data_IF_635685315899
#
_entry.id   IF_635685315899
#
_cell.length_a   1.000
_cell.length_b   1.000
_cell.length_c   1.000
_cell.angle_alpha   90.00
_cell.angle_beta   90.00
_cell.angle_gamma   90.00
#
_symmetry.space_group_name_H-M   'P 1'
#
loop_
_entity.id
_entity.type
_entity.pdbx_description
1 polymer ?
#
# COMPACT_ATOMS: atom_id res chain seq x y z
N UNK A 1 -11.81 13.13 -6.09
CA UNK A 1 -12.98 11.45 -5.47
C UNK A 1 -12.89 10.90 -6.01
N UNK A 2 -13.18 10.73 -7.57
CA UNK A 2 -13.22 10.25 -8.88
C UNK A 2 -11.73 8.88 -9.01
N UNK A 3 -10.87 9.77 -8.97
CA UNK A 3 -9.44 8.64 -9.46
C UNK A 3 -9.21 7.58 -7.65
N UNK A 4 -9.94 8.35 -6.43
CA UNK A 4 -9.85 6.91 -5.35
C UNK A 4 -10.58 6.56 -5.69
N UNK A 5 -11.74 6.35 -6.07
CA UNK A 5 -12.33 5.35 -6.09
C UNK A 5 -11.87 4.41 -7.41
N UNK A 6 -11.33 4.93 -8.67
CA UNK A 6 -11.24 3.96 -9.81
C UNK A 6 -9.73 3.44 -8.84
N UNK A 7 -8.52 3.70 -8.40
CA UNK A 7 -7.52 3.17 -8.03
C UNK A 7 -7.60 2.42 -6.88
N UNK A 8 -8.86 2.36 -5.87
CA UNK A 8 -9.23 1.91 -5.06
C UNK A 8 -9.84 0.33 -5.20
N UNK A 9 -10.47 0.41 -6.47
CA UNK A 9 -12.01 -0.31 -7.12
C UNK A 9 -10.10 -1.16 -7.76
N UNK A 10 -9.49 -0.70 -8.78
CA UNK A 10 -8.27 -1.62 -9.24
C UNK A 10 -7.34 -2.20 -8.42
N UNK A 11 -7.25 -1.71 -7.24
CA UNK A 11 -6.81 -2.27 -6.21
C UNK A 11 -7.40 -3.74 -5.63
N UNK A 12 -8.87 -3.57 -5.30
CA UNK A 12 -9.09 -4.31 -4.56
C UNK A 12 -10.21 -5.86 -5.62
N UNK A 13 -10.61 -5.46 -7.12
CA UNK A 13 -11.10 -5.96 -8.06
C UNK A 13 -10.73 -6.53 -8.82
N UNK A 14 -8.85 -6.73 -8.53
CA UNK A 14 -7.85 -6.67 -9.67
C UNK A 14 -7.31 -8.03 -8.41
N UNK A 15 -6.64 -9.07 -9.84
CA UNK A 15 -5.47 -10.16 -9.26
C UNK A 15 -4.40 -9.33 -8.73
N UNK A 16 -4.36 -7.90 -8.84
CA UNK A 16 -2.99 -7.07 -8.00
C UNK A 16 -3.16 -7.61 -6.63
N UNK A 17 -4.48 -7.48 -6.24
CA UNK A 17 -4.54 -7.82 -4.47
C UNK A 17 -3.98 -9.04 -4.31
N UNK A 18 -4.72 -10.44 -4.85
CA UNK A 18 -4.65 -11.50 -4.08
C UNK A 18 -2.72 -11.87 -4.88
N UNK A 19 -2.40 -11.39 -6.06
CA UNK A 19 -1.45 -11.83 -6.51
C UNK A 19 -0.16 -11.20 -5.66
N UNK A 20 -0.42 -9.80 -5.24
CA UNK A 20 0.29 -9.28 -4.24
C UNK A 20 0.50 -10.14 -2.85
N UNK A 21 -0.20 -10.79 -2.69
CA UNK A 21 -0.49 -11.17 -0.89
C UNK A 21 0.09 -12.57 -1.15
N UNK A 22 -0.18 -13.43 -2.33
CA UNK A 22 0.53 -14.87 -2.30
C UNK A 22 1.77 -14.57 -2.51
N UNK A 23 2.51 -13.66 -3.36
CA UNK A 23 4.03 -13.17 -3.41
C UNK A 23 4.48 -12.94 -2.03
N UNK A 24 4.30 -11.99 -1.30
CA UNK A 24 4.73 -11.79 0.26
C UNK A 24 4.25 -12.81 0.97
N UNK A 25 3.56 -13.73 1.12
CA UNK A 25 3.25 -15.35 1.48
C UNK A 25 4.48 -15.84 1.60
N UNK A 26 4.57 -16.59 0.25
CA UNK A 26 5.91 -17.01 -0.65
C UNK A 26 7.05 -16.36 -0.50
N UNK A 27 7.15 -15.18 -0.36
CA UNK A 27 8.65 -14.60 0.12
C UNK A 27 8.94 -14.77 1.50
N UNK A 28 7.85 -14.81 2.70
CA UNK A 28 7.63 -15.11 4.03
C UNK A 28 8.03 -16.58 4.73
N UNK A 29 7.46 -17.14 3.63
CA UNK A 29 7.62 -18.86 3.92
C UNK A 29 9.24 -19.01 3.14
N UNK A 30 9.92 -18.16 2.08
CA UNK A 30 11.71 -18.66 1.70
C UNK A 30 11.99 -18.25 2.89
N UNK A 31 12.23 -16.83 3.14
CA UNK A 31 12.99 -15.99 3.55
C UNK A 31 12.77 -15.54 5.33
N UNK A 32 11.37 -15.89 5.54
CA UNK A 32 11.51 -15.91 7.28
C UNK A 32 10.99 -14.07 7.16
N UNK A 33 11.18 -13.47 8.31
CA UNK A 33 10.53 -12.15 8.49
C UNK A 33 11.33 -10.90 7.99
N UNK A 34 10.56 -10.48 6.76
CA UNK A 34 10.75 -9.65 5.91
C UNK A 34 10.64 -8.23 6.00
N UNK A 35 11.47 -7.51 5.66
CA UNK A 35 10.67 -6.08 5.41
C UNK A 35 10.28 -5.92 4.03
N UNK A 36 9.04 -5.26 4.29
CA UNK A 36 8.32 -5.38 2.86
C UNK A 36 8.49 -3.76 2.51
N UNK A 37 9.49 -3.34 1.23
CA UNK A 37 8.91 -1.86 0.38
C UNK A 37 8.47 -1.87 -0.58
N UNK A 38 7.43 -0.74 -0.24
CA UNK A 38 6.71 -0.92 -1.84
C UNK A 38 6.77 0.35 -2.76
N UNK A 39 6.92 0.79 -3.75
CA UNK A 39 7.38 2.04 -4.41
C UNK A 39 6.47 1.87 -5.58
N UNK A 40 5.63 3.67 -5.71
CA UNK A 40 4.98 3.53 -6.47
C UNK A 40 5.06 4.98 -6.80
N UNK A 41 5.07 5.12 -8.73
CA UNK A 41 4.85 6.41 -9.14
C UNK A 41 3.52 6.97 -9.73
N UNK A 42 3.16 8.25 -9.80
CA UNK A 42 1.69 8.82 -10.24
C UNK A 42 0.35 7.91 -10.11
N UNK A 43 0.32 7.50 -10.77
CA UNK A 43 -1.05 6.74 -10.55
C UNK A 43 -0.86 5.17 -9.67
N UNK A 44 0.29 4.64 -9.67
CA UNK A 44 0.72 3.91 -9.40
C UNK A 44 1.65 4.43 -7.83
N UNK A 45 1.80 5.30 -7.32
CA UNK A 45 1.32 6.15 -5.89
C UNK A 45 0.36 5.75 -5.30
N UNK A 46 -1.05 5.91 -6.00
CA UNK A 46 -2.22 6.09 -5.41
C UNK A 46 -2.56 4.52 -5.12
N UNK A 47 -2.60 3.21 -5.93
CA UNK A 47 -2.63 2.09 -6.01
C UNK A 47 -1.49 1.45 -4.64
N UNK A 48 -0.42 1.53 -4.72
CA UNK A 48 0.52 1.27 -3.93
C UNK A 48 0.39 2.07 -2.20
N UNK A 49 -0.52 2.46 -2.07
CA UNK A 49 -0.75 3.38 -0.46
C UNK A 49 -2.21 2.94 -0.12
N UNK A 50 -3.02 2.12 -0.69
CA UNK A 50 -3.70 1.12 -0.63
C UNK A 50 -3.25 -0.14 -0.44
N UNK A 51 -2.53 -0.57 -1.16
CA UNK A 51 -1.74 -1.61 -1.17
C UNK A 51 -0.98 -2.12 0.07
N UNK A 52 0.30 -0.75 0.65
CA UNK A 52 0.96 -0.67 1.96
C UNK A 52 -0.23 -0.71 2.44
N UNK A 53 -1.32 -0.16 3.00
CA UNK A 53 -2.28 0.39 3.89
C UNK A 53 -2.74 -1.46 4.41
N UNK A 54 -3.22 -2.39 3.20
CA UNK A 54 -3.57 -3.65 3.67
C UNK A 54 -2.53 -4.75 3.93
N UNK A 55 -1.50 -4.34 3.91
CA UNK A 55 -0.56 -5.24 4.10
C UNK A 55 0.22 -4.70 5.55
N UNK A 56 0.01 -3.44 5.99
CA UNK A 56 0.52 -3.22 6.93
C UNK A 56 -1.06 -3.64 8.10
N UNK A 57 -1.92 -3.79 7.62
CA UNK A 57 -3.43 -4.49 8.72
C UNK A 57 -3.17 -5.65 8.56
N UNK A 58 -2.33 -6.89 8.19
CA UNK A 58 -2.17 -7.84 7.57
C UNK A 58 -0.86 -8.41 8.32
N UNK A 59 -0.12 -7.89 8.41
CA UNK A 59 1.58 -8.46 8.86
C UNK A 59 2.31 -7.15 9.72
N UNK A 60 1.48 -5.96 10.23
CA UNK A 60 1.60 -4.94 10.98
C UNK A 60 2.45 -4.17 10.74
N UNK A 61 2.29 -2.83 10.66
CA UNK A 61 2.70 -1.33 10.57
C UNK A 61 4.48 -1.60 10.74
N UNK A 62 5.24 -2.08 11.42
CA UNK A 62 6.68 -2.36 11.87
C UNK A 62 7.18 -2.89 10.45
N UNK A 63 6.96 -3.56 9.71
CA UNK A 63 7.43 -4.66 8.85
C UNK A 63 7.17 -3.89 7.26
N UNK A 64 6.63 -2.92 7.01
CA UNK A 64 6.19 -2.25 5.94
C UNK A 64 6.62 -0.81 5.78
N UNK A 65 7.19 -0.22 4.70
CA UNK A 65 7.59 0.62 4.17
C UNK A 65 6.95 0.91 2.57
N UNK A 66 6.39 2.62 2.69
CA UNK A 66 6.24 3.23 1.11
C UNK A 66 7.03 4.14 0.41
N UNK A 67 7.27 4.08 -0.88
CA UNK A 67 7.54 5.29 -1.21
C UNK A 67 7.04 5.69 -2.60
N UNK A 68 6.38 6.86 -2.14
CA UNK A 68 5.27 7.15 -3.65
C UNK A 68 6.12 8.49 -4.33
N UNK A 69 5.83 8.65 -5.64
CA UNK A 69 6.76 9.77 -6.49
C UNK A 69 5.40 10.17 -6.90
N UNK A 70 4.99 11.27 -6.78
CA UNK A 70 3.94 12.36 -7.61
C UNK A 70 3.08 11.85 -7.17
N UNK A 71 2.78 11.56 -6.31
CA UNK A 71 1.07 10.40 -6.00
C UNK A 71 0.12 11.51 -6.03
N UNK A 72 -1.21 11.29 -6.24
CA UNK A 72 -2.17 12.20 -6.28
C UNK A 72 -3.08 12.04 -5.11
N UNK A 73 -3.99 13.08 -4.50
CA UNK A 73 -4.62 13.04 -3.41
C UNK A 73 -5.85 11.90 -3.69
N UNK A 74 -5.16 10.69 -2.80
CA UNK A 74 -6.36 9.66 -2.52
C UNK A 74 -7.42 9.66 -1.18
N UNK A 75 -8.09 10.53 -0.63
CA UNK A 75 -8.67 10.36 0.28
C UNK A 75 -9.11 11.90 0.70
N UNK A 76 -9.97 11.86 1.84
CA UNK A 76 -10.72 12.91 2.96
C UNK A 76 -9.25 12.79 4.21
N UNK A 77 -9.59 13.95 4.84
CA UNK A 77 -8.81 14.38 5.81
C UNK A 77 -8.58 13.29 7.20
N UNK A 78 -9.94 12.58 6.97
CA UNK A 78 -9.98 11.78 7.91
C UNK A 78 -9.06 10.16 7.58
N UNK A 79 -9.21 9.70 6.19
CA UNK A 79 -8.38 8.70 5.45
C UNK A 79 -7.09 9.64 5.52
N UNK A 80 -6.51 10.11 5.27
CA UNK A 80 -5.26 10.92 5.47
C UNK A 80 -4.72 10.41 7.35
N UNK A 81 -5.23 11.06 7.73
CA UNK A 81 -5.26 10.51 9.79
C UNK A 81 -4.90 9.42 9.86
N UNK A 82 -5.70 8.30 9.30
CA UNK A 82 -5.98 7.02 9.49
C UNK A 82 -4.83 6.15 9.29
N UNK A 83 -4.32 7.07 7.98
CA UNK A 83 -3.38 6.01 6.87
C UNK A 83 -1.90 6.73 7.71
N UNK A 84 -1.15 7.22 7.98
CA UNK A 84 -0.74 8.09 8.44
C UNK A 84 -0.64 7.37 9.90
N UNK A 85 -1.50 6.73 10.90
CA UNK A 85 -1.11 6.14 12.13
C UNK A 85 -1.19 4.36 11.39
N UNK A 86 -1.73 3.81 11.04
CA UNK A 86 -1.50 2.66 10.31
C UNK A 86 -0.10 2.26 9.45
N UNK A 87 0.34 3.63 8.48
CA UNK A 87 1.35 3.30 7.63
C UNK A 87 2.49 4.44 7.95
N UNK A 88 3.01 4.87 9.33
CA UNK A 88 3.93 5.59 9.54
C UNK A 88 5.19 5.70 8.73
N UNK A 89 5.75 4.64 8.14
CA UNK A 89 6.85 4.57 7.21
C UNK A 89 6.61 4.95 5.79
N UNK A 90 6.23 6.24 5.39
CA UNK A 90 5.45 6.94 4.43
C UNK A 90 6.47 7.54 3.69
N UNK A 91 7.42 7.64 3.10
CA UNK A 91 7.84 8.80 1.88
C UNK A 91 7.43 9.45 1.04
N UNK A 92 7.28 10.51 0.68
CA UNK A 92 7.10 11.24 -0.79
C UNK A 92 8.50 11.73 -1.28
N UNK A 93 8.52 11.58 -2.04
CA UNK A 93 9.60 12.20 -3.27
C UNK A 93 8.68 12.90 -4.23
#
# INVERSE_FOLDING_TARGET
>A
MLSFVISFNAYNNTIMRSGILDGVSRAKEAYGDLKIKVIGHSMGGAMVAFCILDLALIYGSKNVQVTTFGMPRIGNAAFASYYSQVVPNTFLE
#
